data_IF_839283055898
#
_entry.id   IF_839283055898
#
_cell.length_a   1.000
_cell.length_b   1.000
_cell.length_c   1.000
_cell.angle_alpha   90.00
_cell.angle_beta   90.00
_cell.angle_gamma   90.00
#
_symmetry.space_group_name_H-M   'P 1'
#
loop_
_entity.id
_entity.type
_entity.pdbx_description
1 polymer ?
#
# COMPACT_ATOMS: atom_id res chain seq x y z
N UNK A 1 27.75 8.49 -11.49
CA UNK A 1 27.10 9.90 -11.35
C UNK A 1 26.38 9.53 -10.16
N UNK A 2 26.81 10.38 -9.36
CA UNK A 2 26.00 10.69 -7.95
C UNK A 2 24.47 11.32 -8.54
N UNK A 3 23.44 10.73 -8.00
CA UNK A 3 22.03 11.48 -8.40
C UNK A 3 22.18 12.61 -6.96
N UNK A 4 22.21 13.74 -7.62
CA UNK A 4 21.78 15.00 -6.63
C UNK A 4 20.40 15.67 -6.83
N UNK A 5 19.78 15.63 -5.46
CA UNK A 5 18.29 15.96 -5.58
C UNK A 5 18.26 17.45 -4.94
N UNK A 6 17.32 18.37 -5.21
CA UNK A 6 17.33 19.63 -4.35
C UNK A 6 16.08 19.34 -3.36
N UNK A 7 16.55 19.14 -2.34
CA UNK A 7 15.94 19.08 -1.24
C UNK A 7 14.28 20.14 -0.97
N UNK A 8 14.64 21.02 -1.86
CA UNK A 8 13.48 22.42 -1.60
C UNK A 8 12.26 22.01 -2.82
N UNK A 9 12.61 20.86 -4.05
CA UNK A 9 11.72 20.56 -4.99
C UNK A 9 11.24 19.29 -4.56
N UNK A 10 9.74 19.35 -4.34
CA UNK A 10 9.15 17.80 -4.05
C UNK A 10 9.30 17.19 -5.54
N UNK A 11 9.12 15.96 -4.99
CA UNK A 11 9.12 14.81 -6.50
C UNK A 11 8.26 14.88 -7.17
N UNK A 12 7.71 14.53 -7.91
CA UNK A 12 6.50 14.50 -8.91
C UNK A 12 5.23 14.22 -8.43
N UNK A 13 5.03 12.63 -7.73
CA UNK A 13 4.09 12.57 -6.89
C UNK A 13 3.72 13.16 -5.62
N UNK A 14 4.77 13.56 -5.13
CA UNK A 14 4.67 14.49 -3.35
C UNK A 14 3.65 15.74 -3.80
N UNK A 15 4.02 16.21 -5.15
CA UNK A 15 3.35 17.41 -5.05
C UNK A 15 1.74 17.16 -4.90
N UNK A 16 0.95 18.50 -4.88
CA UNK A 16 -0.75 17.94 -4.88
C UNK A 16 -1.09 18.44 -6.13
N UNK A 17 -1.66 17.21 -6.59
CA UNK A 17 -2.17 17.12 -7.37
C UNK A 17 -4.28 16.53 -7.48
N UNK A 18 -4.82 17.08 -8.10
CA UNK A 18 -6.02 15.95 -8.51
C UNK A 18 -6.06 14.68 -8.21
N UNK A 19 -7.61 13.86 -8.15
CA UNK A 19 -7.61 12.47 -9.30
C UNK A 19 -7.57 12.82 -10.12
N UNK A 20 -6.78 12.19 -11.02
CA UNK A 20 -7.02 12.09 -12.76
C UNK A 20 -6.75 10.54 -13.30
N UNK A 21 -6.65 10.80 -14.74
CA UNK A 21 -6.65 9.22 -14.90
C UNK A 21 -5.06 9.10 -14.85
N UNK A 22 -4.17 9.59 -15.18
CA UNK A 22 -2.94 9.53 -15.49
C UNK A 22 -2.14 9.43 -13.88
N UNK A 23 -2.63 9.70 -12.93
CA UNK A 23 -2.77 9.18 -11.22
C UNK A 23 -3.44 7.65 -11.30
N UNK A 24 -3.89 7.74 -11.79
CA UNK A 24 -4.74 6.27 -11.69
C UNK A 24 -3.92 5.33 -12.07
N UNK A 25 -3.58 5.48 -13.38
CA UNK A 25 -2.63 4.60 -13.72
C UNK A 25 -1.26 4.40 -13.95
N UNK A 26 -0.73 5.34 -12.78
CA UNK A 26 0.41 5.47 -11.93
C UNK A 26 0.17 4.59 -10.89
N UNK A 27 -0.60 4.79 -10.06
CA UNK A 27 -0.70 4.09 -9.06
C UNK A 27 -0.81 2.01 -9.55
N UNK A 28 -1.31 2.13 -10.69
CA UNK A 28 -1.82 0.48 -11.26
C UNK A 28 -0.56 0.38 -11.74
N UNK A 29 0.37 1.12 -12.35
CA UNK A 29 1.49 0.57 -12.74
C UNK A 29 2.55 0.14 -11.74
N UNK A 30 2.49 0.76 -10.46
CA UNK A 30 3.40 0.96 -9.25
C UNK A 30 2.86 -0.75 -8.75
N UNK A 31 1.36 -1.07 -8.70
CA UNK A 31 1.00 -2.67 -8.30
C UNK A 31 1.57 -3.58 -9.31
N UNK A 32 1.23 -2.75 -10.64
CA UNK A 32 2.06 -3.79 -11.45
C UNK A 32 3.61 -4.02 -11.67
N UNK A 33 4.21 -3.51 -10.81
CA UNK A 33 5.77 -3.38 -10.32
C UNK A 33 5.97 -4.18 -9.10
N UNK A 34 5.28 -4.19 -8.04
CA UNK A 34 5.71 -4.78 -6.85
C UNK A 34 4.71 -5.81 -7.30
N UNK A 35 4.03 -6.46 -7.52
CA UNK A 35 3.61 -7.60 -8.25
C UNK A 35 4.67 -8.47 -8.55
N UNK A 36 5.43 -7.94 -10.13
CA UNK A 36 6.36 -8.66 -10.82
C UNK A 36 7.66 -8.63 -10.08
N UNK A 37 8.25 -7.47 -9.20
CA UNK A 37 9.50 -7.33 -9.28
C UNK A 37 9.76 -7.84 -7.84
N UNK A 38 8.70 -8.47 -7.16
CA UNK A 38 9.03 -8.98 -5.84
C UNK A 38 9.00 -8.95 -4.71
N UNK A 39 8.02 -7.20 -4.29
CA UNK A 39 7.93 -6.42 -3.17
C UNK A 39 6.68 -7.64 -3.05
N UNK A 40 5.63 -7.84 -3.16
CA UNK A 40 4.65 -8.67 -3.17
C UNK A 40 5.05 -9.60 -1.98
N UNK A 41 6.27 -10.54 -2.70
CA UNK A 41 6.55 -11.73 -2.00
C UNK A 41 7.38 -11.24 -0.88
N UNK A 42 8.34 -10.20 -1.16
CA UNK A 42 9.29 -9.59 -0.02
C UNK A 42 8.47 -9.54 1.14
N UNK A 43 7.21 -8.97 1.09
CA UNK A 43 6.49 -8.53 2.31
C UNK A 43 5.70 -9.51 2.66
N UNK A 44 5.41 -10.54 2.12
CA UNK A 44 4.75 -11.85 3.05
C UNK A 44 5.76 -12.58 3.12
N UNK A 45 7.05 -12.86 2.57
CA UNK A 45 7.85 -13.42 3.73
C UNK A 45 8.30 -12.86 4.87
N UNK A 46 7.97 -12.07 5.29
CA UNK A 46 8.36 -10.66 6.67
C UNK A 46 6.79 -11.24 7.13
N UNK A 47 5.91 -10.70 6.91
CA UNK A 47 4.52 -10.87 7.81
C UNK A 47 4.24 -12.27 7.92
N UNK A 48 4.32 -13.27 7.14
CA UNK A 48 4.20 -14.75 8.05
C UNK A 48 4.89 -15.17 9.30
N UNK A 49 5.98 -14.41 9.45
CA UNK A 49 6.56 -14.43 10.83
C UNK A 49 5.58 -13.99 11.86
N UNK A 50 4.79 -12.84 11.64
CA UNK A 50 4.32 -12.30 12.48
C UNK A 50 3.14 -12.19 12.32
N UNK A 51 2.13 -12.56 11.91
CA UNK A 51 0.66 -12.60 11.39
C UNK A 51 0.34 -14.27 11.49
N UNK A 52 -0.17 -14.73 13.11
CA UNK A 52 -0.09 -16.25 13.49
C UNK A 52 -1.62 -15.91 13.40
N UNK A 53 -2.05 -17.58 13.45
CA UNK A 53 -3.27 -17.87 13.59
C UNK A 53 -3.98 -17.96 14.65
N UNK A 54 -5.22 -17.17 15.32
CA UNK A 54 -6.22 -16.46 16.51
C UNK A 54 -5.13 -15.30 17.49
N UNK A 55 -4.13 -14.89 16.07
CA UNK A 55 -3.47 -13.49 17.20
C UNK A 55 -4.38 -12.29 16.87
N UNK A 56 -4.53 -11.16 17.54
CA UNK A 56 -4.72 -10.43 16.65
C UNK A 56 -3.62 -9.20 17.07
N UNK A 57 -3.73 -8.46 15.76
CA UNK A 57 -2.92 -7.51 15.44
C UNK A 57 -2.93 -6.42 13.99
N UNK A 58 -2.76 -4.81 14.97
CA UNK A 58 -2.55 -3.76 14.61
C UNK A 58 -1.79 -3.19 13.73
N UNK A 59 -1.10 -3.11 12.20
CA UNK A 59 -0.50 -2.80 11.41
C UNK A 59 -0.97 -1.23 10.87
N UNK A 60 0.24 -0.67 10.84
CA UNK A 60 -0.18 1.07 10.13
C UNK A 60 1.11 0.99 8.62
N UNK A 61 0.15 1.17 7.79
CA UNK A 61 0.90 1.23 6.22
C UNK A 61 0.98 2.75 5.72
N UNK A 62 2.27 3.11 5.80
CA UNK A 62 2.45 4.58 5.47
C UNK A 62 3.01 4.71 4.04
N UNK A 63 2.18 5.62 3.53
CA UNK A 63 2.67 6.07 2.06
C UNK A 63 1.78 5.01 1.29
N UNK A 64 0.37 4.48 1.63
CA UNK A 64 -0.05 3.62 1.19
C UNK A 64 0.09 3.51 -0.37
N UNK A 65 0.32 4.84 -0.90
CA UNK A 65 -0.12 4.53 -2.51
C UNK A 65 -1.80 3.66 -2.52
N UNK A 66 -1.96 2.86 -3.57
CA UNK A 66 -3.28 2.44 -3.90
C UNK A 66 -3.42 1.01 -3.18
N UNK A 67 -3.06 0.92 -2.35
CA UNK A 67 -3.66 -0.01 -0.88
C UNK A 67 -3.57 -1.03 -0.86
N UNK A 68 -2.26 -1.55 -2.40
CA UNK A 68 -1.99 -3.20 -2.81
C UNK A 68 -1.88 -3.99 -2.10
N UNK A 69 -0.65 -3.58 -0.96
CA UNK A 69 0.29 -4.25 0.06
C UNK A 69 -0.78 -4.32 1.39
N UNK A 70 -1.33 -3.82 1.63
CA UNK A 70 -2.47 -4.12 2.72
C UNK A 70 -3.84 -4.78 2.47
N UNK A 71 -3.79 -5.07 1.45
CA UNK A 71 -4.64 -5.79 0.76
C UNK A 71 -4.01 -6.99 0.65
N UNK A 72 -3.33 -7.08 0.42
CA UNK A 72 -2.07 -8.54 -0.04
C UNK A 72 -2.00 -9.31 1.60
N UNK A 73 -1.93 -8.34 2.72
CA UNK A 73 -1.59 -8.86 3.90
C UNK A 73 -2.64 -8.97 4.80
N UNK A 74 -4.09 -8.34 4.40
CA UNK A 74 -5.60 -8.94 4.77
C UNK A 74 -5.82 -9.92 4.18
N UNK A 75 -5.97 -10.41 2.80
CA UNK A 75 -5.94 -11.66 1.85
C UNK A 75 -4.94 -12.63 2.95
N UNK A 76 -4.02 -12.73 3.64
CA UNK A 76 -2.88 -13.54 3.89
C UNK A 76 -3.60 -13.45 5.35
N UNK A 77 -3.74 -12.72 6.11
CA UNK A 77 -4.63 -12.67 7.72
C UNK A 77 -6.15 -14.08 7.02
N UNK A 78 -6.45 -13.26 6.16
CA UNK A 78 -8.11 -14.51 6.17
C UNK A 78 -7.48 -15.94 5.67
N UNK A 79 -6.54 -16.14 4.66
CA UNK A 79 -5.79 -17.01 4.77
C UNK A 79 -5.61 -17.80 6.03
N UNK A 80 -5.04 -17.83 6.73
CA UNK A 80 -4.33 -18.09 7.86
C UNK A 80 -5.68 -18.73 9.45
N UNK A 81 -6.52 -17.67 8.95
CA UNK A 81 -7.48 -16.96 10.35
C UNK A 81 -6.73 -16.57 11.62
N UNK A 82 -6.53 -15.62 11.21
CA UNK A 82 -6.17 -14.23 11.67
C UNK A 82 -6.35 -13.26 11.58
N UNK A 83 -6.64 -12.31 12.69
CA UNK A 83 -7.82 -11.12 13.01
C UNK A 83 -6.56 -9.62 12.83
N UNK A 84 -7.05 -9.17 11.96
CA UNK A 84 -6.21 -8.17 11.73
C UNK A 84 -7.07 -6.40 11.69
N UNK A 85 -6.09 -5.09 11.79
CA UNK A 85 -6.85 -4.11 11.76
C UNK A 85 -5.53 -3.81 11.14
N UNK A 86 -5.51 -2.63 10.10
CA UNK A 86 -4.62 -2.01 9.08
C UNK A 86 -5.03 -0.62 9.25
N UNK A 87 -4.33 0.32 9.65
CA UNK A 87 -4.61 1.52 8.92
C UNK A 87 -3.73 2.03 7.92
N UNK A 88 -3.90 2.16 6.82
CA UNK A 88 -3.33 2.53 5.68
C UNK A 88 -3.76 4.34 5.33
N UNK A 89 -2.13 4.95 5.52
CA UNK A 89 -2.24 6.40 5.11
C UNK A 89 -1.74 6.75 4.36
N UNK A 90 -1.73 7.75 3.37
CA UNK A 90 -1.12 8.42 2.26
C UNK A 90 -1.16 10.02 2.65
N UNK A 91 -0.35 10.86 2.36
CA UNK A 91 -0.03 12.45 2.49
C UNK A 91 -1.07 12.62 0.99
N UNK A 92 -1.60 12.39 0.75
CA UNK A 92 -2.23 12.86 -0.66
C UNK A 92 -3.50 11.98 -0.21
N UNK A 93 -4.72 12.54 -0.74
CA UNK A 93 -6.16 12.47 -0.22
C UNK A 93 -6.70 12.46 -1.65
N UNK A 94 -5.77 12.24 -3.18
CA UNK A 94 -6.05 11.86 -4.48
C UNK A 94 -5.70 10.34 -4.72
N UNK A 95 -4.41 9.81 -3.72
CA UNK A 95 -4.10 8.59 -4.01
C UNK A 95 -5.39 8.01 -2.59
N UNK A 96 -5.35 8.13 -1.62
CA UNK A 96 -6.90 7.42 -0.58
C UNK A 96 -7.52 7.20 -1.57
N UNK A 97 -8.51 8.37 -2.47
CA UNK A 97 -9.66 8.20 -2.81
C UNK A 97 -9.21 6.64 -3.86
N UNK A 98 -8.12 6.50 -4.63
CA UNK A 98 -8.14 5.00 -5.51
C UNK A 98 -7.78 3.86 -4.34
N UNK A 99 -7.23 4.36 -3.19
CA UNK A 99 -6.87 3.36 -1.74
C UNK A 99 -8.38 3.05 -1.56
N UNK A 100 -8.98 3.60 -1.19
CA UNK A 100 -10.48 3.21 -0.66
C UNK A 100 -11.09 2.56 -1.54
N UNK A 101 -11.56 3.15 -2.60
CA UNK A 101 -12.16 2.72 -4.13
C UNK A 101 -12.19 1.31 -4.40
N UNK A 102 -10.60 1.09 -4.18
CA UNK A 102 -9.97 -0.67 -4.69
C UNK A 102 -10.24 -1.27 -3.03
N UNK A 103 -10.23 -0.54 -1.88
CA UNK A 103 -10.35 -1.51 -0.70
C UNK A 103 -11.56 -1.72 -0.61
N UNK A 104 -12.24 -1.32 -0.68
CA UNK A 104 -14.10 -1.61 -0.19
C UNK A 104 -14.56 -2.77 0.23
N UNK A 105 -13.80 -4.23 -0.54
CA UNK A 105 -13.65 -5.16 -0.05
C UNK A 105 -13.13 -6.10 0.97
N UNK A 106 -12.72 -4.87 1.65
CA UNK A 106 -11.63 -4.82 3.00
C UNK A 106 -11.92 -4.02 4.14
N UNK A 107 -12.47 -4.42 4.73
CA UNK A 107 -12.72 -4.08 6.46
C UNK A 107 -11.96 -3.98 7.53
N UNK A 108 -10.79 -4.54 7.20
CA UNK A 108 -9.89 -4.70 7.58
C UNK A 108 -9.24 -3.68 7.92
N UNK A 109 -9.16 -3.03 6.54
CA UNK A 109 -8.54 -1.60 6.21
C UNK A 109 -9.40 -0.03 6.71
#
# INVERSE_FOLDING_TARGET
MKRSFDPAVLEMMDRPQPLSVELERDLQHIRQLNRWFGSYSLVLAFMRRWIKPGAGSRILDLATGSGDIPRLIADYARKVGAHIEIDALDRQPATLEVAAKLSTGYPEI
#
